data_IF_799446423250
#
_entry.id   IF_799446423250
#
_cell.length_a   1.000
_cell.length_b   1.000
_cell.length_c   1.000
_cell.angle_alpha   90.00
_cell.angle_beta   90.00
_cell.angle_gamma   90.00
#
_symmetry.space_group_name_H-M   'P 1'
#
loop_
_entity.id
_entity.type
_entity.pdbx_description
1 polymer ?
#
# COMPACT_ATOMS: atom_id res chain seq x y z
N UNK A 1 -10.37 -6.33 8.43
CA UNK A 1 -8.33 -5.64 8.25
C UNK A 1 -8.30 -5.36 6.71
N UNK A 2 -8.55 -4.03 5.86
CA UNK A 2 -8.26 -3.53 4.77
C UNK A 2 -7.19 -3.28 4.03
N UNK A 3 -6.23 -3.71 3.40
CA UNK A 3 -5.14 -3.29 3.19
C UNK A 3 -5.38 -2.60 1.68
N UNK A 4 -4.60 -1.62 1.49
CA UNK A 4 -4.70 -0.15 0.41
C UNK A 4 -3.07 -0.12 -0.16
N UNK A 5 -2.69 -0.75 -1.41
CA UNK A 5 -1.51 0.08 -1.80
C UNK A 5 -1.58 1.12 -2.51
N UNK A 6 -0.81 2.21 -2.50
CA UNK A 6 -1.09 3.19 -2.85
C UNK A 6 0.32 3.69 -3.92
N UNK A 7 0.38 3.78 -5.09
CA UNK A 7 1.39 4.25 -6.18
C UNK A 7 1.06 4.82 -7.28
N UNK A 8 1.93 5.00 -8.46
CA UNK A 8 1.82 5.75 -9.48
C UNK A 8 2.74 5.10 -10.41
N UNK A 9 2.30 5.35 -11.65
CA UNK A 9 3.50 4.34 -12.55
C UNK A 9 4.49 5.50 -12.90
N UNK A 10 4.85 6.51 -11.94
CA UNK A 10 6.84 6.58 -12.41
C UNK A 10 6.93 6.57 -11.25
N UNK A 11 6.55 6.48 -10.38
CA UNK A 11 7.94 5.72 -8.99
C UNK A 11 8.15 4.57 -9.28
N UNK A 12 9.38 4.58 -9.46
CA UNK A 12 10.34 3.77 -9.50
C UNK A 12 10.06 2.37 -8.03
N UNK A 13 9.97 3.00 -6.74
CA UNK A 13 10.27 2.26 -5.66
C UNK A 13 9.05 1.66 -5.65
N UNK A 14 7.39 2.19 -6.40
CA UNK A 14 6.31 1.51 -6.85
C UNK A 14 6.56 0.49 -7.47
N UNK A 15 7.24 0.89 -8.75
CA UNK A 15 7.59 -0.46 -9.53
C UNK A 15 8.57 -1.35 -9.27
N UNK A 16 8.99 -1.27 -8.20
CA UNK A 16 9.72 -2.48 -7.20
C UNK A 16 8.60 -3.63 -6.42
N UNK A 17 8.03 -2.71 -5.70
CA UNK A 17 6.91 -2.95 -4.99
C UNK A 17 6.02 -3.86 -5.51
N UNK A 18 5.35 -3.54 -6.74
CA UNK A 18 4.50 -4.47 -7.65
C UNK A 18 4.27 -5.47 -7.74
N UNK A 19 5.33 -6.41 -7.78
CA UNK A 19 5.45 -7.39 -8.16
C UNK A 19 5.16 -8.29 -6.99
N UNK A 20 5.46 -7.57 -5.71
CA UNK A 20 6.03 -8.20 -4.37
C UNK A 20 3.95 -8.25 -3.76
N UNK A 21 3.50 -7.09 -4.13
CA UNK A 21 2.05 -6.76 -4.10
C UNK A 21 1.19 -7.58 -4.33
N UNK A 22 1.47 -8.12 -6.02
CA UNK A 22 0.30 -9.08 -6.35
C UNK A 22 1.13 -10.05 -5.98
N UNK A 23 1.93 -10.97 -5.31
CA UNK A 23 2.42 -11.98 -4.76
C UNK A 23 1.55 -11.78 -3.45
N UNK A 24 1.87 -11.02 -2.56
CA UNK A 24 0.93 -11.21 -1.49
C UNK A 24 -0.97 -10.74 -1.75
N UNK A 25 -1.43 -10.75 -2.83
CA UNK A 25 -2.37 -10.06 -3.33
C UNK A 25 -3.20 -11.22 -3.36
N UNK A 26 -2.71 -12.88 -3.71
CA UNK A 26 -3.36 -14.03 -3.65
C UNK A 26 -3.59 -14.68 -2.54
N UNK A 27 -2.69 -13.78 -1.02
CA UNK A 27 -2.89 -14.85 -0.06
C UNK A 27 -3.82 -13.48 0.93
N UNK A 28 -3.37 -12.09 0.35
CA UNK A 28 -4.30 -11.14 1.02
C UNK A 28 -5.28 -10.45 0.34
N UNK A 29 -6.39 -10.12 0.73
CA UNK A 29 -7.31 -8.67 0.07
C UNK A 29 -6.23 -7.61 0.12
N UNK A 30 -5.80 -7.23 -0.87
CA UNK A 30 -5.16 -6.49 -1.26
C UNK A 30 -5.35 -4.77 -2.37
N UNK A 31 -5.81 -4.10 -1.94
CA UNK A 31 -6.66 -3.40 -3.11
C UNK A 31 -5.50 -2.29 -3.40
N UNK A 32 -5.26 -2.08 -4.66
CA UNK A 32 -4.42 -1.40 -5.62
C UNK A 32 -4.92 -0.19 -5.94
N UNK A 33 -4.44 1.22 -5.53
CA UNK A 33 -5.04 2.04 -6.09
C UNK A 33 -3.73 3.19 -6.91
N UNK A 34 -4.29 3.52 -7.94
CA UNK A 34 -3.28 4.77 -8.68
C UNK A 34 -3.33 5.63 -8.08
N UNK A 35 -2.68 6.59 -7.38
CA UNK A 35 -2.56 7.94 -6.95
C UNK A 35 -3.48 9.39 -7.74
N UNK A 36 -2.64 9.24 -9.21
CA UNK A 36 -3.13 10.05 -10.00
C UNK A 36 -4.71 10.30 -10.40
N UNK A 37 -4.92 8.44 -10.85
CA UNK A 37 -5.97 8.11 -11.13
C UNK A 37 -6.97 7.89 -10.23
N UNK A 38 -7.25 8.10 -8.80
CA UNK A 38 -7.82 8.46 -7.85
C UNK A 38 -7.41 9.28 -6.97
N UNK A 39 -7.25 10.41 -7.30
CA UNK A 39 -6.93 11.19 -6.20
C UNK A 39 -7.82 11.70 -5.29
N UNK A 40 -9.05 11.80 -5.14
CA UNK A 40 -10.31 11.52 -4.13
C UNK A 40 -9.86 10.64 -2.98
N UNK A 41 -9.95 9.28 -3.49
CA UNK A 41 -9.52 8.11 -2.57
C UNK A 41 -7.88 8.57 -1.67
N UNK A 42 -6.89 8.62 -2.46
CA UNK A 42 -5.93 9.23 -2.28
C UNK A 42 -5.48 10.02 -1.09
N UNK A 43 -6.33 11.57 -1.18
CA UNK A 43 -6.41 12.41 0.07
C UNK A 43 -7.42 12.24 0.86
N UNK A 44 -8.20 11.44 0.87
CA UNK A 44 -9.15 10.71 1.92
C UNK A 44 -8.01 10.27 3.32
N UNK A 45 -7.47 9.19 2.37
CA UNK A 45 -6.64 9.00 2.93
C UNK A 45 -5.25 9.48 3.87
N UNK A 46 -4.92 10.92 3.49
CA UNK A 46 -4.03 11.74 3.64
C UNK A 46 -3.09 11.04 3.21
N UNK A 47 -2.72 10.22 2.28
CA UNK A 47 -1.71 9.99 1.54
C UNK A 47 -0.54 10.87 1.01
N UNK A 48 0.65 11.40 1.06
CA UNK A 48 1.42 12.05 0.40
C UNK A 48 2.71 11.82 -0.07
N UNK A 49 2.77 10.54 0.19
CA UNK A 49 4.19 10.25 -0.39
C UNK A 49 3.36 8.50 -0.99
N UNK A 50 4.47 8.12 -1.81
CA UNK A 50 4.15 6.85 -2.56
C UNK A 50 5.81 6.20 -2.59
N UNK A 51 5.64 4.95 -2.17
CA UNK A 51 4.82 3.58 -2.04
C UNK A 51 4.14 4.12 -0.72
N UNK A 52 3.02 4.24 -0.32
CA UNK A 52 2.37 4.09 0.60
C UNK A 52 1.25 2.99 1.14
N UNK A 53 1.33 2.21 2.12
CA UNK A 53 0.53 0.77 2.62
C UNK A 53 -0.16 1.48 3.65
N UNK A 54 -1.64 1.72 3.58
CA UNK A 54 -2.63 1.89 4.40
C UNK A 54 -2.97 0.35 4.78
N UNK A 55 -3.09 0.14 6.52
CA UNK A 55 -3.84 -0.91 7.08
C UNK A 55 -4.99 -0.20 7.85
N UNK A 56 -6.40 -1.03 7.38
CA UNK A 56 -7.01 -0.13 8.49
C UNK A 56 -7.94 -1.86 9.28
N UNK A 57 -8.15 -1.73 10.38
CA UNK A 57 -8.58 -2.74 11.32
C UNK A 57 -9.13 -1.72 12.46
N UNK A 58 -9.86 -2.78 13.24
CA UNK A 58 -10.73 -2.09 14.80
C UNK A 58 -10.14 -0.84 15.86
N UNK A 59 -8.95 -1.12 15.03
CA UNK A 59 -8.13 0.02 16.03
C UNK A 59 -7.32 1.61 15.06
N UNK A 60 -7.98 1.37 13.96
CA UNK A 60 -8.16 2.27 12.98
C UNK A 60 -6.96 2.34 11.73
N UNK A 61 -6.35 3.37 11.59
CA UNK A 61 -5.93 2.91 10.25
C UNK A 61 -4.21 3.66 10.49
N UNK A 62 -3.86 2.59 9.95
CA UNK A 62 -2.24 2.90 10.36
C UNK A 62 -1.64 2.92 8.33
N UNK A 63 -0.81 3.78 8.38
CA UNK A 63 0.09 4.32 7.49
C UNK A 63 1.62 3.88 7.18
N UNK A 64 2.17 2.95 6.21
CA UNK A 64 3.47 2.62 5.82
C UNK A 64 3.91 2.77 5.39
N UNK A 65 5.40 3.92 4.93
CA UNK A 65 5.58 4.41 3.92
C UNK A 65 7.20 4.16 3.32
N UNK A 66 7.66 3.71 1.80
CA UNK A 66 8.52 3.50 1.74
C UNK A 66 8.69 1.66 1.49
N UNK A 67 10.03 1.59 1.00
CA UNK A 67 10.21 0.12 0.50
C UNK A 67 10.13 -0.71 1.58
N UNK A 68 11.39 -0.27 2.27
CA UNK A 68 11.75 -0.82 3.53
C UNK A 68 10.26 -1.16 4.14
N UNK A 69 9.53 -0.11 5.10
CA UNK A 69 8.67 -0.24 5.75
C UNK A 69 7.57 -1.09 5.14
N UNK A 70 7.60 -0.77 3.98
CA UNK A 70 5.94 -1.82 3.25
C UNK A 70 6.32 -3.25 3.55
N UNK A 71 7.93 -4.11 3.17
CA UNK A 71 8.27 -5.07 3.58
C UNK A 71 7.96 -5.56 4.47
N UNK A 72 8.92 -4.58 5.20
CA UNK A 72 8.99 -5.51 7.04
C UNK A 72 7.53 -5.68 7.55
N UNK A 73 6.40 -5.03 7.17
CA UNK A 73 5.07 -5.25 7.68
C UNK A 73 4.16 -6.07 6.89
N UNK A 74 4.56 -6.23 5.71
CA UNK A 74 3.95 -7.27 5.02
C UNK A 74 4.67 -8.95 5.35
N UNK A 75 6.15 -8.86 5.88
CA UNK A 75 6.35 -9.92 6.20
C UNK A 75 5.76 -10.24 7.84
N UNK A 76 5.94 -9.33 8.14
CA UNK A 76 5.03 -9.48 9.90
C UNK A 76 3.10 -9.96 9.95
N UNK A 77 2.83 -9.96 8.42
CA UNK A 77 1.47 -9.93 8.18
C UNK A 77 1.16 -11.75 7.46
N UNK A 78 2.57 -11.71 6.89
CA UNK A 78 2.42 -13.40 6.78
C UNK A 78 3.06 -14.30 7.47
N UNK A 79 3.69 -14.20 8.66
CA UNK A 79 4.08 -14.83 9.44
C UNK A 79 2.96 -16.05 10.57
#
# INVERSE_FOLDING_TARGET
>A
MNITFFYNDECRKCAELKPIMTEFSKHLGIKMIDTYEEDLITESYKVEWVPTLAIEDENGKHLFEGVDEIKDVLRKLTL
#
